data_IF_918926964517
#
_entry.id   IF_918926964517
#
_cell.length_a   1.000
_cell.length_b   1.000
_cell.length_c   1.000
_cell.angle_alpha   90.00
_cell.angle_beta   90.00
_cell.angle_gamma   90.00
#
_symmetry.space_group_name_H-M   'P 1'
#
loop_
_entity.id
_entity.type
_entity.pdbx_description
1 polymer ?
#
# COMPACT_ATOMS: atom_id res chain seq x y z
N UNK A 1 43.91 -7.35 16.57
CA UNK A 1 43.34 -7.12 15.37
C UNK A 1 42.19 -7.44 15.96
N UNK A 2 40.77 -6.68 15.68
CA UNK A 2 39.91 -6.39 16.01
C UNK A 2 38.70 -6.61 14.64
N UNK A 3 38.23 -7.93 13.95
CA UNK A 3 37.69 -8.29 13.13
C UNK A 3 36.14 -7.80 13.21
N UNK A 4 35.86 -6.50 13.48
CA UNK A 4 34.14 -5.86 13.74
C UNK A 4 33.62 -6.60 12.40
N UNK A 5 33.05 -7.53 12.27
CA UNK A 5 31.76 -7.82 11.37
C UNK A 5 30.49 -7.19 12.14
N UNK A 6 30.44 -5.64 11.62
CA UNK A 6 29.27 -5.01 11.37
C UNK A 6 28.35 -5.40 9.94
N UNK A 7 27.68 -6.28 10.02
CA UNK A 7 26.58 -6.35 9.12
C UNK A 7 25.82 -5.10 9.25
N UNK A 8 26.49 -4.40 8.35
CA UNK A 8 25.81 -3.35 7.90
C UNK A 8 24.47 -3.49 6.97
N UNK A 9 23.24 -3.68 7.72
CA UNK A 9 22.31 -3.89 6.54
C UNK A 9 22.28 -2.96 5.28
N UNK A 10 22.75 -3.36 4.37
CA UNK A 10 22.93 -2.42 3.34
C UNK A 10 21.83 -2.13 2.54
N UNK A 11 20.93 -0.98 3.11
CA UNK A 11 19.65 -0.84 2.15
C UNK A 11 19.89 0.28 0.93
N UNK A 12 19.92 -0.81 -0.12
CA UNK A 12 20.30 0.02 -1.32
C UNK A 12 18.99 0.70 -1.54
N UNK A 13 19.63 2.06 -2.10
CA UNK A 13 19.36 3.27 -2.20
C UNK A 13 18.53 3.11 -4.14
N UNK A 14 16.90 3.59 -4.16
CA UNK A 14 16.78 3.58 -5.34
C UNK A 14 16.98 4.49 -6.64
N UNK A 15 17.39 4.12 -7.84
CA UNK A 15 17.99 4.48 -8.77
C UNK A 15 17.44 5.99 -9.21
N UNK A 16 17.73 7.07 -9.84
CA UNK A 16 17.14 8.39 -10.20
C UNK A 16 15.62 8.46 -11.05
N UNK A 17 14.92 8.93 -10.81
CA UNK A 17 13.75 8.81 -11.24
C UNK A 17 13.57 9.31 -12.57
N UNK A 18 13.02 8.15 -13.55
CA UNK A 18 12.93 9.38 -15.03
C UNK A 18 11.26 9.43 -15.22
N UNK A 19 11.63 10.75 -15.73
CA UNK A 19 9.94 11.36 -15.50
C UNK A 19 8.85 11.20 -16.39
N UNK A 20 9.29 10.84 -17.09
CA UNK A 20 8.33 9.66 -18.37
C UNK A 20 8.41 8.50 -18.97
N UNK A 21 8.42 7.81 -18.08
CA UNK A 21 9.52 6.28 -18.00
C UNK A 21 8.58 5.60 -19.52
N UNK A 22 7.13 5.74 -19.29
CA UNK A 22 6.52 5.38 -20.49
C UNK A 22 6.86 5.66 -21.75
N UNK A 23 7.03 7.29 -22.07
CA UNK A 23 7.53 7.44 -23.50
C UNK A 23 8.88 6.95 -23.97
N UNK A 24 9.51 6.48 -22.59
CA UNK A 24 11.00 5.98 -23.38
C UNK A 24 10.58 4.57 -23.28
N UNK A 25 9.99 3.96 -22.99
CA UNK A 25 9.60 2.49 -23.18
C UNK A 25 8.99 2.65 -24.41
N UNK A 26 8.40 3.46 -24.98
CA UNK A 26 7.51 3.16 -26.24
C UNK A 26 8.93 3.17 -27.39
N UNK A 27 9.84 4.02 -27.24
CA UNK A 27 10.64 4.27 -28.44
C UNK A 27 12.00 3.82 -27.98
N UNK A 28 12.54 2.80 -27.27
CA UNK A 28 13.60 2.33 -26.98
C UNK A 28 13.44 0.88 -26.23
N UNK A 29 12.67 0.36 -25.60
CA UNK A 29 11.98 -0.77 -25.39
C UNK A 29 10.53 -1.42 -25.53
N UNK A 30 9.90 -1.28 -26.48
CA UNK A 30 8.76 -1.45 -27.90
C UNK A 30 8.43 -2.88 -27.15
N UNK A 31 9.56 -3.84 -27.23
CA UNK A 31 9.28 -5.24 -27.37
C UNK A 31 9.01 -5.79 -25.95
N UNK A 32 9.17 -4.84 -24.84
CA UNK A 32 9.71 -5.26 -23.47
C UNK A 32 8.29 -4.42 -22.94
N UNK A 33 7.36 -3.51 -23.27
CA UNK A 33 6.20 -2.52 -23.14
C UNK A 33 5.04 -3.45 -21.98
N UNK A 34 4.97 -4.70 -22.68
CA UNK A 34 4.05 -5.61 -21.51
C UNK A 34 4.41 -5.71 -20.19
N UNK A 35 5.57 -6.11 -20.38
CA UNK A 35 6.48 -6.69 -19.06
C UNK A 35 6.34 -5.29 -17.97
N UNK A 36 6.85 -3.68 -18.72
CA UNK A 36 6.72 -2.69 -17.84
C UNK A 36 5.27 -2.45 -17.64
N UNK A 37 3.95 -2.39 -18.12
CA UNK A 37 2.75 -2.60 -18.01
C UNK A 37 2.34 -3.45 -16.19
N UNK A 38 3.24 -4.69 -16.08
CA UNK A 38 2.88 -5.72 -15.22
C UNK A 38 3.61 -5.09 -14.40
N UNK A 39 4.67 -3.99 -14.00
CA UNK A 39 4.98 -3.24 -12.95
C UNK A 39 4.20 -1.93 -12.37
N UNK A 40 3.62 -1.03 -13.05
CA UNK A 40 2.56 -0.08 -13.13
C UNK A 40 1.46 -0.25 -11.97
N UNK A 41 1.70 -1.14 -10.87
CA UNK A 41 1.11 -0.99 -9.89
C UNK A 41 1.94 -0.37 -8.68
N UNK A 42 1.54 -0.08 -7.48
CA UNK A 42 2.48 0.13 -6.37
C UNK A 42 2.70 -1.14 -5.72
N UNK A 43 1.66 -2.49 -5.71
CA UNK A 43 2.52 -3.57 -4.77
C UNK A 43 2.76 -4.26 -5.82
N UNK A 44 3.44 -5.47 -5.04
CA UNK A 44 3.66 -6.87 -5.81
C UNK A 44 1.97 -7.35 -6.09
N UNK A 45 2.76 -8.46 -7.09
CA UNK A 45 1.52 -9.61 -7.03
C UNK A 45 0.52 -10.07 -6.01
N UNK A 46 1.18 -9.88 -4.58
CA UNK A 46 0.37 -10.68 -3.34
C UNK A 46 -0.14 -9.28 -2.68
N UNK A 47 0.04 -8.24 -3.33
CA UNK A 47 -0.46 -6.95 -2.61
C UNK A 47 -0.13 -6.13 -1.65
N UNK A 48 1.09 -6.95 -1.24
CA UNK A 48 2.01 -6.05 -0.59
C UNK A 48 3.24 -4.66 -0.80
N UNK A 49 3.36 -4.21 -0.09
CA UNK A 49 3.93 -3.23 -0.32
C UNK A 49 5.40 -3.28 0.43
N UNK A 50 6.17 -3.04 -0.86
CA UNK A 50 7.67 -3.33 -0.73
C UNK A 50 8.53 -2.25 -0.85
N UNK A 51 9.63 -2.01 -0.70
CA UNK A 51 10.95 -1.22 -0.36
C UNK A 51 11.49 -1.21 -2.23
N UNK A 52 12.33 -1.03 -2.27
CA UNK A 52 13.72 -0.99 -3.43
C UNK A 52 14.23 -2.08 -3.42
N UNK A 53 14.81 -1.73 -2.06
CA UNK A 53 15.80 -3.01 -1.64
C UNK A 53 15.31 -4.07 -1.01
N UNK A 54 14.28 -4.39 -1.59
CA UNK A 54 13.34 -6.09 -1.70
C UNK A 54 12.61 -6.03 -3.24
N UNK A 55 11.87 -5.08 -3.56
CA UNK A 55 11.39 -4.92 -5.00
C UNK A 55 12.01 -5.38 -6.13
N UNK A 56 13.36 -4.41 -6.24
CA UNK A 56 13.92 -5.02 -7.22
C UNK A 56 14.56 -6.17 -7.74
N UNK A 57 14.49 -7.31 -6.98
CA UNK A 57 15.30 -8.81 -7.26
C UNK A 57 13.89 -9.16 -7.73
N UNK A 58 12.71 -8.98 -7.36
CA UNK A 58 11.86 -9.32 -8.63
C UNK A 58 11.18 -9.16 -9.95
N UNK A 59 12.02 -7.63 -10.20
CA UNK A 59 11.90 -7.28 -11.52
C UNK A 59 12.74 -8.10 -12.21
N UNK A 60 11.86 -8.29 -13.59
CA UNK A 60 12.38 -9.98 -14.51
C UNK A 60 13.91 -8.79 -15.39
N UNK A 61 14.84 -9.83 -15.05
CA UNK A 61 16.17 -9.34 -15.20
C UNK A 61 16.68 -9.04 -16.29
N UNK A 62 15.53 -9.19 -17.73
CA UNK A 62 15.86 -8.67 -18.99
C UNK A 62 15.58 -6.97 -18.86
N UNK A 63 14.77 -6.20 -18.34
CA UNK A 63 14.07 -4.71 -17.83
C UNK A 63 15.09 -4.44 -17.25
N UNK A 64 15.41 -2.48 -17.28
CA UNK A 64 15.76 -1.79 -17.03
C UNK A 64 15.63 -1.73 -15.90
N UNK A 65 16.74 -2.07 -14.96
CA UNK A 65 15.57 -1.83 -13.00
C UNK A 65 15.53 -0.19 -12.92
N UNK A 66 15.94 1.16 -13.26
CA UNK A 66 15.75 2.47 -13.49
C UNK A 66 14.53 2.52 -13.92
N UNK A 67 14.16 1.82 -15.07
CA UNK A 67 12.84 2.51 -16.10
C UNK A 67 11.76 1.57 -15.42
N UNK A 68 11.97 0.02 -14.54
CA UNK A 68 10.63 -0.42 -13.86
C UNK A 68 10.70 0.56 -12.64
N UNK A 69 11.93 0.95 -11.90
CA UNK A 69 11.82 0.85 -10.59
C UNK A 69 10.55 2.20 -10.93
N UNK A 70 10.91 3.38 -11.95
CA UNK A 70 10.42 4.33 -12.33
C UNK A 70 8.39 4.51 -12.86
N UNK A 71 8.39 3.30 -13.81
CA UNK A 71 7.15 2.64 -13.31
C UNK A 71 6.44 2.47 -11.89
N UNK A 72 7.13 1.60 -11.30
CA UNK A 72 6.56 1.57 -9.93
C UNK A 72 6.60 2.81 -9.09
N UNK A 73 7.14 3.66 -9.05
CA UNK A 73 7.08 4.80 -8.52
C UNK A 73 5.88 5.80 -9.01
N UNK A 74 6.05 6.08 -10.24
CA UNK A 74 4.47 6.40 -10.87
C UNK A 74 3.26 5.86 -10.26
N UNK A 75 3.65 4.54 -10.44
CA UNK A 75 2.20 4.07 -9.39
C UNK A 75 1.71 4.37 -8.56
N UNK A 76 2.76 3.94 -7.56
CA UNK A 76 2.78 4.50 -6.04
C UNK A 76 2.32 6.08 -6.00
N UNK A 77 3.07 6.90 -6.94
CA UNK A 77 2.51 8.82 -6.46
C UNK A 77 1.38 8.96 -6.95
N UNK A 78 0.50 8.29 -7.85
CA UNK A 78 -0.72 8.45 -8.17
C UNK A 78 -1.44 7.38 -7.24
N UNK A 79 -1.47 6.56 -6.51
CA UNK A 79 -2.25 6.08 -5.54
C UNK A 79 -1.93 6.77 -4.18
N UNK A 80 -0.89 7.44 -4.35
CA UNK A 80 -0.34 8.24 -2.44
C UNK A 80 -1.70 9.18 -1.88
N UNK A 81 -2.25 8.84 -0.90
CA UNK A 81 -3.09 9.91 -0.20
C UNK A 81 -2.62 10.49 0.67
N UNK A 82 -2.70 11.88 0.71
CA UNK A 82 -1.82 12.87 1.92
C UNK A 82 -2.71 12.21 3.26
N UNK A 83 -1.74 11.98 5.14
CA UNK A 83 -2.67 11.82 5.66
C UNK A 83 -2.40 12.99 6.58
N UNK A 84 -1.50 13.46 6.61
CA UNK A 84 -1.05 14.70 7.81
C UNK A 84 0.20 15.60 6.96
N UNK A 85 0.42 16.68 7.35
CA UNK A 85 1.50 17.37 6.88
C UNK A 85 2.33 17.72 7.85
N UNK A 86 3.38 17.79 7.85
CA UNK A 86 4.55 17.94 9.46
C UNK A 86 5.52 18.58 8.81
N UNK A 87 6.28 19.08 10.01
CA UNK A 87 7.25 19.81 9.85
C UNK A 87 7.30 21.46 9.09
N UNK A 88 9.10 22.23 9.02
CA UNK A 88 9.07 23.27 8.77
C UNK A 88 10.17 23.43 8.09
N UNK A 89 10.04 23.03 6.66
CA UNK A 89 8.78 23.60 6.14
C UNK A 89 7.75 22.33 5.94
N UNK A 90 6.60 22.79 6.49
CA UNK A 90 5.38 21.80 6.25
C UNK A 90 5.57 20.95 4.38
N UNK A 91 5.39 19.63 4.90
CA UNK A 91 5.75 18.39 4.25
C UNK A 91 4.59 17.79 4.16
N UNK A 92 3.45 17.49 3.23
CA UNK A 92 2.09 16.57 2.97
C UNK A 92 3.63 14.78 3.61
N UNK A 93 2.96 14.26 4.04
CA UNK A 93 2.78 13.01 4.81
C UNK A 93 1.94 11.80 4.31
N UNK A 94 2.28 11.18 3.21
CA UNK A 94 1.17 10.32 2.35
C UNK A 94 1.19 8.71 2.98
N UNK A 95 0.48 8.41 3.07
CA UNK A 95 0.38 6.90 2.74
C UNK A 95 -0.20 5.85 1.72
N UNK A 96 -0.15 4.89 1.05
CA UNK A 96 -0.98 3.53 0.23
C UNK A 96 -1.62 2.99 0.97
N UNK A 97 -2.39 3.24 0.63
CA UNK A 97 -3.98 2.47 0.90
C UNK A 97 -3.94 0.56 0.29
N UNK A 98 -2.95 -0.84 1.41
CA UNK A 98 -2.74 -1.36 0.47
C UNK A 98 -3.79 -2.51 0.94
N UNK A 99 -4.27 -3.70 0.06
CA UNK A 99 -5.49 -4.49 0.18
C UNK A 99 -5.38 -4.69 1.44
N UNK A 100 -4.32 -5.36 2.39
CA UNK A 100 -4.45 -5.43 3.65
C UNK A 100 -5.23 -4.91 4.76
N UNK A 101 -5.26 -3.07 4.50
CA UNK A 101 -5.38 -2.28 5.22
C UNK A 101 -7.07 -2.21 4.75
N UNK A 102 -7.36 -2.45 3.68
CA UNK A 102 -8.66 -3.09 2.68
C UNK A 102 -9.45 -3.81 3.45
N UNK A 103 -8.75 -4.72 3.89
CA UNK A 103 -9.43 -5.90 4.44
C UNK A 103 -9.85 -5.77 5.96
N UNK A 104 -9.04 -5.06 6.71
CA UNK A 104 -8.81 -4.78 8.06
C UNK A 104 -10.24 -3.72 8.13
N UNK A 105 -10.41 -2.54 7.54
CA UNK A 105 -11.62 -1.51 7.40
C UNK A 105 -12.87 -2.32 6.73
N UNK A 106 -12.55 -2.80 6.11
CA UNK A 106 -13.68 -3.88 5.12
C UNK A 106 -14.43 -4.90 6.61
N UNK A 107 -13.61 -6.02 7.78
CA UNK A 107 -14.19 -6.44 8.58
C UNK A 107 -14.21 -5.33 9.55
N UNK A 108 -13.86 -4.36 10.19
CA UNK A 108 -14.39 -3.49 11.34
C UNK A 108 -15.94 -2.81 10.77
N UNK A 109 -15.88 -2.56 9.79
CA UNK A 109 -16.93 -2.29 9.33
C UNK A 109 -18.31 -3.33 8.73
N UNK A 110 -18.06 -4.34 9.13
CA UNK A 110 -18.92 -5.53 8.93
C UNK A 110 -19.80 -5.20 10.72
N UNK A 111 -18.56 -5.00 11.33
CA UNK A 111 -19.02 -5.38 12.99
C UNK A 111 -19.66 -4.47 13.61
N UNK A 112 -19.65 -3.16 12.82
CA UNK A 112 -19.93 -1.95 13.24
C UNK A 112 -21.31 -1.28 12.78
N UNK A 113 -21.65 -2.25 11.91
CA UNK A 113 -23.52 -2.15 11.40
C UNK A 113 -24.53 -2.17 12.52
N UNK A 114 -25.20 -1.79 12.52
CA UNK A 114 -26.37 -1.71 13.31
C UNK A 114 -27.35 -3.22 13.50
N UNK A 115 -26.93 -3.63 11.92
CA UNK A 115 -27.43 -5.03 11.48
C UNK A 115 -26.76 -6.16 12.81
N UNK A 116 -25.22 -6.14 12.40
CA UNK A 116 -24.54 -6.66 13.47
C UNK A 116 -25.04 -6.85 14.96
N UNK A 117 -25.33 -5.26 15.31
CA UNK A 117 -25.78 -5.17 16.75
C UNK A 117 -26.91 -6.27 16.92
N UNK A 118 -27.56 -5.93 16.29
CA UNK A 118 -29.05 -6.79 16.14
C UNK A 118 -28.86 -7.86 16.06
N UNK A 119 -28.20 -8.39 15.50
CA UNK A 119 -27.80 -9.46 15.30
C UNK A 119 -27.16 -10.41 16.31
N UNK A 120 -26.34 -9.68 16.94
CA UNK A 120 -25.91 -9.97 18.54
C UNK A 120 -26.75 -10.29 19.13
N UNK A 121 -27.62 -9.02 19.17
CA UNK A 121 -28.71 -8.80 20.29
C UNK A 121 -29.70 -9.63 20.51
N UNK A 122 -29.93 -10.58 19.09
CA UNK A 122 -30.98 -11.37 18.57
C UNK A 122 -30.24 -12.88 19.45
N UNK A 123 -29.53 -12.85 20.05
CA UNK A 123 -28.39 -14.49 20.11
C UNK A 123 -28.36 -14.32 21.69
N UNK A 124 -28.60 -13.32 22.36
CA UNK A 124 -28.48 -13.80 24.14
C UNK A 124 -30.25 -13.33 24.16
N UNK A 125 -30.41 -14.30 25.17
CA UNK A 125 -31.77 -14.57 25.79
C UNK A 125 -32.36 -13.49 26.33
N UNK A 126 -32.02 -12.49 26.88
CA UNK A 126 -31.89 -10.96 26.84
C UNK A 126 -32.59 -9.96 25.93
N UNK A 127 -32.54 -10.43 24.84
CA UNK A 127 -33.03 -9.48 23.44
C UNK A 127 -33.56 -8.70 24.14
N UNK A 128 -34.28 -8.75 24.56
CA UNK A 128 -35.45 -7.44 25.00
C UNK A 128 -34.88 -6.47 25.89
N UNK A 129 -34.59 -6.53 26.76
CA UNK A 129 -34.02 -5.08 27.95
C UNK A 129 -32.57 -4.87 26.92
N UNK A 130 -31.78 -5.06 26.02
CA UNK A 130 -30.64 -5.00 25.41
C UNK A 130 -31.58 -4.22 24.20
N UNK A 131 -32.59 -4.06 23.31
CA UNK A 131 -32.94 -3.77 22.47
C UNK A 131 -33.52 -2.67 22.93
N UNK A 132 -33.99 -2.32 24.14
CA UNK A 132 -34.79 -1.01 24.60
C UNK A 132 -33.57 -0.16 25.41
N UNK A 133 -32.75 -0.51 25.90
CA UNK A 133 -31.51 0.15 26.12
C UNK A 133 -30.55 0.94 24.80
N UNK A 134 -30.72 0.36 23.38
CA UNK A 134 -29.82 0.44 22.09
C UNK A 134 -31.24 1.82 21.59
N UNK A 135 -32.25 1.45 21.96
CA UNK A 135 -33.24 3.20 21.20
C UNK A 135 -33.30 4.17 22.35
N UNK A 136 -32.80 3.94 23.53
CA UNK A 136 -32.45 5.33 24.24
C UNK A 136 -31.33 5.80 24.39
N UNK A 137 -30.64 5.57 23.32
CA UNK A 137 -28.96 6.48 23.43
C UNK A 137 -29.69 7.25 22.76
N UNK A 138 -29.20 8.72 22.97
CA UNK A 138 -29.25 9.84 22.14
C UNK A 138 -28.25 9.86 21.70
N UNK A 139 -29.00 10.16 20.22
CA UNK A 139 -28.02 10.69 18.90
C UNK A 139 -27.04 11.72 19.08
#
# INVERSE_FOLDING_TARGET
MSNSWKFEIMVKSPPALIQNPFAMIISDHADQADAYLELAQPFDAQGRYLHFDKLRFRFPKSLDAALAWSVVRQARNRQLVTAISLGEPSRPCGFLYTPAMQMAVSAGDQNTTTAALEWMCSRIGESRQLTYLLKEAPS
#
